data_IF_288256375611
#
_entry.id   IF_288256375611
#
_cell.length_a   1.000
_cell.length_b   1.000
_cell.length_c   1.000
_cell.angle_alpha   90.00
_cell.angle_beta   90.00
_cell.angle_gamma   90.00
#
_symmetry.space_group_name_H-M   'P 1'
#
loop_
_entity.id
_entity.type
_entity.pdbx_description
1 polymer ?
#
# COMPACT_ATOMS: atom_id res chain seq x y z
N UNK A 1 -6.95 -11.73 -2.53
CA UNK A 1 -6.26 -10.90 -1.54
C UNK A 1 -6.86 -10.43 -0.16
N UNK A 2 -5.98 -11.20 0.46
CA UNK A 2 -6.46 -11.03 2.61
C UNK A 2 -5.90 -9.89 2.64
N UNK A 3 -6.53 -9.26 2.94
CA UNK A 3 -7.21 -7.69 3.63
C UNK A 3 -6.34 -7.99 5.15
N UNK A 4 -5.08 -7.76 5.35
CA UNK A 4 -4.29 -7.78 6.47
C UNK A 4 -4.80 -6.96 7.31
N UNK A 5 -5.49 -7.53 8.64
CA UNK A 5 -6.72 -6.75 9.53
C UNK A 5 -5.41 -6.22 10.87
N UNK A 6 -5.86 -5.20 11.63
CA UNK A 6 -5.27 -5.15 12.48
C UNK A 6 -5.00 -6.03 13.01
N UNK A 7 -6.30 -6.93 13.56
CA UNK A 7 -6.58 -8.47 14.51
C UNK A 7 -4.96 -9.45 13.95
N UNK A 8 -4.54 -9.56 12.88
CA UNK A 8 -3.59 -10.56 12.84
C UNK A 8 -2.19 -9.78 12.09
N UNK A 9 -2.10 -8.37 11.99
CA UNK A 9 -0.60 -7.95 12.99
C UNK A 9 -0.67 -7.78 14.24
N UNK A 10 -1.55 -7.75 15.02
CA UNK A 10 -1.39 -8.24 16.54
C UNK A 10 -1.02 -9.74 16.97
N UNK A 11 -2.10 -10.40 16.15
CA UNK A 11 -1.65 -12.01 16.78
C UNK A 11 -0.04 -12.43 16.15
N UNK A 12 0.58 -11.75 15.02
CA UNK A 12 2.22 -11.62 14.72
C UNK A 12 2.67 -11.19 15.53
N UNK A 13 2.49 -9.99 16.12
CA UNK A 13 3.30 -9.06 17.59
C UNK A 13 3.19 -10.29 18.50
N UNK A 14 2.01 -10.62 19.20
CA UNK A 14 2.09 -11.57 19.98
C UNK A 14 2.97 -13.01 19.85
N UNK A 15 3.21 -13.51 18.79
CA UNK A 15 3.95 -14.78 18.21
C UNK A 15 5.78 -14.55 18.15
N UNK A 16 5.97 -13.01 18.35
CA UNK A 16 6.94 -12.47 18.06
C UNK A 16 7.93 -12.87 19.68
N UNK A 17 9.48 -13.31 19.57
CA UNK A 17 10.05 -12.76 21.32
C UNK A 17 10.53 -12.11 21.29
N UNK A 18 10.31 -11.44 22.32
CA UNK A 18 10.51 -9.63 23.04
C UNK A 18 12.21 -9.32 22.39
N UNK A 19 12.58 -10.30 21.90
CA UNK A 19 13.63 -9.41 21.89
C UNK A 19 14.23 -9.15 20.08
N UNK A 20 13.17 -9.49 19.34
CA UNK A 20 12.69 -9.16 17.70
C UNK A 20 11.63 -7.85 17.66
N UNK A 21 11.17 -7.51 18.97
CA UNK A 21 10.21 -6.90 18.92
C UNK A 21 10.50 -5.41 18.49
N UNK A 22 11.52 -4.61 18.70
CA UNK A 22 12.38 -3.64 18.39
C UNK A 22 12.69 -3.77 16.81
N UNK A 23 13.53 -4.66 16.09
CA UNK A 23 13.50 -4.51 14.83
C UNK A 23 12.58 -4.91 13.85
N UNK A 24 11.29 -5.17 14.47
CA UNK A 24 10.02 -5.45 13.87
C UNK A 24 9.30 -4.31 13.99
N UNK A 25 9.33 -3.56 14.80
CA UNK A 25 8.68 -2.18 15.00
C UNK A 25 9.51 -1.56 14.35
N UNK A 26 10.84 -1.16 14.14
CA UNK A 26 11.74 -0.50 13.49
C UNK A 26 11.43 -0.90 11.47
N UNK A 27 11.27 -2.14 11.24
CA UNK A 27 10.98 -2.56 10.26
C UNK A 27 9.35 -2.01 9.54
N UNK A 28 8.39 -1.89 10.55
CA UNK A 28 7.29 -1.50 10.33
C UNK A 28 6.79 -0.40 10.21
N UNK A 29 7.62 0.48 11.01
CA UNK A 29 7.79 1.81 11.00
C UNK A 29 8.18 2.58 9.57
N UNK A 30 9.91 1.71 9.28
CA UNK A 30 10.56 1.94 7.81
C UNK A 30 9.42 2.10 6.81
N UNK A 31 8.64 0.83 7.02
CA UNK A 31 7.75 0.38 5.96
C UNK A 31 6.65 1.57 5.49
N UNK A 32 6.05 2.00 6.51
CA UNK A 32 5.03 3.37 6.99
C UNK A 32 6.15 4.65 6.29
N UNK A 33 6.70 4.98 6.73
CA UNK A 33 7.78 6.01 6.21
C UNK A 33 8.36 5.81 4.90
N UNK A 34 8.51 4.56 4.66
CA UNK A 34 8.92 4.33 3.21
C UNK A 34 7.66 4.20 1.76
N UNK A 35 6.60 4.34 2.44
CA UNK A 35 5.38 4.63 1.38
C UNK A 35 5.40 5.65 0.59
N UNK A 36 5.82 5.90 -0.25
CA UNK A 36 5.82 7.03 -1.11
C UNK A 36 4.72 7.57 -1.36
N UNK A 37 2.93 6.94 -0.95
CA UNK A 37 1.88 7.57 -1.99
C UNK A 37 1.23 7.49 -0.19
N UNK A 38 1.27 7.27 1.18
CA UNK A 38 0.55 7.78 1.89
C UNK A 38 1.03 9.14 2.80
N UNK A 39 0.80 10.45 1.94
CA UNK A 39 0.32 11.36 2.42
C UNK A 39 -0.73 11.47 3.76
N UNK A 40 -0.58 12.03 4.79
CA UNK A 40 -1.67 11.71 5.67
C UNK A 40 -3.08 12.63 5.09
N UNK A 41 -3.81 12.21 4.86
CA UNK A 41 -5.43 12.74 4.24
C UNK A 41 -5.27 14.46 4.51
N UNK A 42 -4.87 14.17 5.84
CA UNK A 42 -5.16 15.86 6.66
C UNK A 42 -4.16 16.34 6.01
N UNK A 43 -3.27 16.18 6.05
CA UNK A 43 -1.75 17.07 5.08
C UNK A 43 -2.13 17.30 3.61
N UNK A 44 -2.90 16.07 3.25
CA UNK A 44 -3.56 16.39 1.64
C UNK A 44 -4.47 17.63 1.32
N UNK A 45 -5.12 17.99 2.39
CA UNK A 45 -6.34 19.06 2.49
C UNK A 45 -5.81 20.00 3.08
N UNK A 46 -4.25 20.29 3.70
CA UNK A 46 -4.31 21.80 3.77
C UNK A 46 -2.82 22.47 2.49
N UNK A 47 -2.70 21.51 1.37
CA UNK A 47 -1.48 21.90 0.02
C UNK A 47 -2.66 23.05 -0.40
N UNK A 48 -2.11 23.70 -0.94
CA UNK A 48 -2.92 24.67 -2.14
C UNK A 48 -3.17 23.86 -3.15
N UNK A 49 -4.40 24.29 -3.84
CA UNK A 49 -5.20 23.38 -5.01
C UNK A 49 -4.11 23.11 -6.23
N UNK A 50 -3.21 23.54 -6.33
CA UNK A 50 -1.98 23.47 -7.62
C UNK A 50 -1.26 22.22 -7.17
N UNK A 51 -0.91 22.28 -6.01
CA UNK A 51 0.06 20.89 -5.20
C UNK A 51 -0.59 19.95 -5.22
N UNK A 52 -2.17 19.90 -4.40
CA UNK A 52 -2.46 18.91 -4.34
C UNK A 52 -2.56 18.27 -6.39
N UNK A 53 -3.06 19.14 -7.35
CA UNK A 53 -3.30 18.55 -8.61
C UNK A 53 -1.75 18.02 -9.30
N UNK A 54 -0.63 18.49 -9.08
CA UNK A 54 0.27 17.91 -8.87
C UNK A 54 0.69 16.80 -8.41
N UNK A 55 0.10 16.27 -7.18
CA UNK A 55 0.61 15.41 -6.47
C UNK A 55 -0.72 14.13 -7.41
N UNK A 56 -1.95 14.48 -7.60
CA UNK A 56 -2.96 13.81 -7.94
C UNK A 56 -2.29 13.34 -9.61
N UNK A 57 -1.99 14.00 -10.01
CA UNK A 57 -1.32 13.69 -11.69
C UNK A 57 0.18 12.93 -11.57
N UNK A 58 0.63 13.05 -10.68
CA UNK A 58 1.77 11.80 -10.52
C UNK A 58 1.44 10.53 -10.51
N UNK A 59 0.64 10.55 -9.43
CA UNK A 59 -0.84 9.22 -8.68
C UNK A 59 -0.84 8.83 -9.92
N UNK A 60 -1.56 9.51 -10.50
CA UNK A 60 -2.48 8.96 -11.80
C UNK A 60 -0.94 8.50 -12.86
N UNK A 61 -0.28 8.89 -13.18
CA UNK A 61 0.68 8.30 -13.45
C UNK A 61 1.23 6.92 -13.09
N UNK A 62 1.89 7.03 -12.38
CA UNK A 62 2.04 5.20 -11.40
C UNK A 62 0.97 4.67 -11.58
N UNK A 63 -0.02 4.98 -11.31
CA UNK A 63 -1.12 3.89 -11.39
C UNK A 63 -1.56 3.91 -12.63
N UNK A 64 -1.89 4.26 -13.70
CA UNK A 64 -1.57 3.97 -15.36
C UNK A 64 -0.50 3.00 -15.57
N UNK A 65 0.72 3.30 -15.64
CA UNK A 65 2.00 2.46 -15.35
C UNK A 65 1.91 1.31 -14.75
N UNK A 66 1.00 1.34 -13.71
CA UNK A 66 0.84 -0.10 -13.16
C UNK A 66 0.06 -1.32 -13.76
N UNK A 67 -1.23 -0.28 -14.14
CA UNK A 67 -2.29 -1.05 -14.80
C UNK A 67 -2.01 -1.30 -15.89
N UNK A 68 -0.80 -0.84 -16.97
CA UNK A 68 -0.43 -1.37 -17.94
C UNK A 68 0.51 -3.22 -18.07
N UNK A 69 1.07 -2.51 -16.99
CA UNK A 69 1.88 -3.34 -16.61
C UNK A 69 1.47 -4.96 -15.90
N UNK A 70 0.00 -4.55 -15.04
CA UNK A 70 -0.88 -5.78 -14.47
C UNK A 70 -1.69 -6.01 -15.44
N UNK A 71 -2.18 -5.87 -16.61
CA UNK A 71 -3.23 -5.73 -17.92
C UNK A 71 -3.32 -7.56 -18.18
N UNK A 72 -2.32 -8.31 -18.11
CA UNK A 72 -2.37 -10.02 -18.43
C UNK A 72 -3.20 -10.16 -17.49
N UNK A 73 -2.25 -10.40 -16.20
CA UNK A 73 -2.74 -11.04 -14.66
C UNK A 73 -4.44 -10.49 -14.23
N UNK A 74 -4.51 -9.12 -14.66
CA UNK A 74 -5.66 -8.53 -14.45
C UNK A 74 -6.71 -9.27 -15.40
N UNK A 75 -6.85 -9.73 -17.12
CA UNK A 75 -7.24 -10.18 -17.77
C UNK A 75 -7.50 -11.60 -17.19
N UNK A 76 -6.27 -12.35 -16.57
CA UNK A 76 -6.69 -13.40 -16.50
C UNK A 76 -7.88 -13.62 -15.13
N UNK A 77 -7.60 -12.59 -13.96
CA UNK A 77 -8.68 -12.73 -13.19
C UNK A 77 -10.00 -12.26 -13.42
N UNK A 78 -10.06 -11.46 -14.72
CA UNK A 78 -11.55 -10.70 -15.24
C UNK A 78 -12.05 -12.02 -16.33
N UNK A 79 -11.47 -12.61 -16.71
CA UNK A 79 -12.19 -13.33 -17.56
C UNK A 79 -12.72 -14.81 -17.24
N UNK A 80 -12.52 -14.63 -16.07
CA UNK A 80 -13.31 -15.52 -14.81
C UNK A 80 -13.21 -17.19 -15.44
N UNK A 81 -12.35 -17.62 -16.20
CA UNK A 81 -11.63 -18.79 -16.31
C UNK A 81 -11.13 -19.64 -15.19
N UNK A 82 -11.88 -19.92 -14.65
CA UNK A 82 -10.68 -20.77 -13.05
C UNK A 82 -11.05 -22.09 -14.02
N UNK A 83 -11.20 -22.66 -15.22
CA UNK A 83 -11.26 -23.68 -15.85
C UNK A 83 -10.09 -24.96 -15.90
N UNK A 84 -9.75 -25.48 -15.05
CA UNK A 84 -9.21 -26.85 -15.41
C UNK A 84 -8.01 -27.16 -15.99
#
# INVERSE_FOLDING_TARGET
METITHAHVQELANKLPETKLSPAFHFLQNLVDNDPDTMPQENFASLSIDERRRILAQQAKQMKSHYEQTRTERTEWQAGDFGH
#
